data_IF_557179119331
#
_entry.id   IF_557179119331
#
_cell.length_a   1.000
_cell.length_b   1.000
_cell.length_c   1.000
_cell.angle_alpha   90.00
_cell.angle_beta   90.00
_cell.angle_gamma   90.00
#
_symmetry.space_group_name_H-M   'P 1'
#
loop_
_entity.id
_entity.type
_entity.pdbx_description
1 polymer ?
#
# COMPACT_ATOMS: atom_id res chain seq x y z
N UNK A 1 -21.06 8.83 28.46
CA UNK A 1 -19.62 7.93 28.46
C UNK A 1 -19.48 7.16 27.30
N UNK A 2 -19.37 7.86 26.22
CA UNK A 2 -19.02 6.97 25.03
C UNK A 2 -17.83 6.22 24.70
N UNK A 3 -18.06 5.24 24.87
CA UNK A 3 -16.91 3.92 25.24
C UNK A 3 -16.02 4.57 24.12
N UNK A 4 -15.01 5.07 23.90
CA UNK A 4 -13.87 5.19 22.71
C UNK A 4 -13.42 3.67 21.95
N UNK A 5 -14.07 3.38 21.30
CA UNK A 5 -13.47 2.48 20.49
C UNK A 5 -12.35 2.25 20.18
N UNK A 6 -11.66 1.17 20.56
CA UNK A 6 -10.16 1.14 20.22
C UNK A 6 -9.82 0.33 19.50
N UNK A 7 -9.31 1.18 18.01
CA UNK A 7 -8.50 0.25 16.74
C UNK A 7 -7.30 0.23 16.98
N UNK A 8 -6.63 -0.85 16.35
CA UNK A 8 -5.09 -1.13 16.64
C UNK A 8 -5.07 -1.73 15.17
N UNK A 9 -4.21 -0.90 14.44
CA UNK A 9 -3.57 -1.08 12.80
C UNK A 9 -2.22 -2.09 13.42
N UNK A 10 -2.01 -3.22 13.68
CA UNK A 10 -0.55 -3.81 13.29
C UNK A 10 0.26 -3.23 11.86
N UNK A 11 1.12 -3.33 11.32
CA UNK A 11 2.09 -3.02 10.19
C UNK A 11 3.38 -3.30 10.06
N UNK A 12 4.18 -3.87 9.42
CA UNK A 12 5.36 -4.24 9.08
C UNK A 12 5.74 -2.82 8.40
N UNK A 13 7.13 -2.23 9.17
CA UNK A 13 7.25 -1.25 8.17
C UNK A 13 7.50 -1.27 6.71
N UNK A 14 7.27 -0.66 5.79
CA UNK A 14 7.54 -0.67 4.13
C UNK A 14 6.59 -1.55 3.73
N UNK A 15 5.24 -2.10 4.47
CA UNK A 15 4.61 -3.23 3.56
C UNK A 15 3.95 -2.14 3.01
N UNK A 16 3.44 -2.83 1.41
CA UNK A 16 2.41 -1.60 0.47
C UNK A 16 0.94 -2.39 1.18
N UNK A 17 0.62 -3.20 1.36
CA UNK A 17 -0.11 -4.08 2.08
C UNK A 17 -0.74 -3.22 3.29
N UNK A 18 -0.14 -3.04 4.01
CA UNK A 18 -0.06 -2.58 5.18
C UNK A 18 -0.43 -1.12 5.36
N UNK A 19 0.15 -0.30 4.39
CA UNK A 19 0.62 1.55 4.08
C UNK A 19 -1.26 1.95 3.49
N UNK A 20 -1.64 0.71 2.83
CA UNK A 20 -2.93 0.69 1.92
C UNK A 20 -3.95 1.19 3.21
N UNK A 21 -3.91 0.21 4.07
CA UNK A 21 -5.06 0.36 5.31
C UNK A 21 -4.40 1.71 6.25
N UNK A 22 -3.74 2.11 6.52
CA UNK A 22 -2.97 2.91 6.89
C UNK A 22 -3.32 4.74 6.45
N UNK A 23 -3.27 4.14 4.93
CA UNK A 23 -3.75 5.75 4.44
C UNK A 23 -5.43 5.67 4.23
N UNK A 24 -5.91 4.71 4.17
CA UNK A 24 -7.09 4.77 4.62
C UNK A 24 -7.72 4.88 5.60
N UNK A 25 -7.10 4.54 6.89
CA UNK A 25 -7.54 5.25 7.95
C UNK A 25 -7.90 6.74 8.54
N UNK A 26 -6.33 7.13 8.02
CA UNK A 26 -5.85 8.88 7.85
C UNK A 26 -7.06 9.18 6.82
N UNK A 27 -7.19 9.17 5.74
CA UNK A 27 -8.17 9.50 5.29
C UNK A 27 -9.62 9.95 5.52
N UNK A 28 -9.65 8.79 6.53
CA UNK A 28 -10.86 8.70 6.87
C UNK A 28 -11.08 9.84 8.70
N UNK A 29 -9.74 9.80 8.92
CA UNK A 29 -9.90 10.58 9.96
C UNK A 29 -10.22 9.73 11.63
N UNK A 30 -10.10 8.58 11.27
CA UNK A 30 -10.83 7.38 11.93
C UNK A 30 -9.05 7.40 13.32
N UNK A 31 -9.13 7.72 14.62
CA UNK A 31 -8.21 7.48 15.61
C UNK A 31 -7.31 6.16 15.69
N UNK A 32 -6.84 5.34 15.67
CA UNK A 32 -6.02 4.05 16.04
C UNK A 32 -4.90 4.40 16.62
N UNK A 33 -4.21 2.82 17.49
CA UNK A 33 -3.11 2.60 17.79
C UNK A 33 -2.53 1.99 16.67
N UNK A 34 -1.11 2.43 16.92
CA UNK A 34 -0.30 2.47 15.93
C UNK A 34 0.51 1.20 16.06
N UNK A 35 0.98 -0.26 15.86
CA UNK A 35 1.51 -1.40 16.17
C UNK A 35 2.69 -1.34 15.12
N UNK A 36 4.05 -1.62 14.98
CA UNK A 36 4.71 -1.37 14.15
C UNK A 36 5.63 -2.79 14.77
N UNK A 37 5.50 -3.61 13.54
CA UNK A 37 6.34 -4.82 13.84
C UNK A 37 7.58 -5.34 12.91
N UNK A 38 8.75 -6.11 13.74
CA UNK A 38 9.53 -5.96 12.99
C UNK A 38 9.77 -7.17 12.09
N UNK A 39 9.88 -7.63 10.64
CA UNK A 39 10.31 -8.68 9.79
C UNK A 39 11.30 -9.23 10.38
N UNK A 40 12.16 -8.87 10.65
CA UNK A 40 13.99 -9.73 11.25
C UNK A 40 13.38 -9.59 12.41
N UNK A 41 12.92 -9.03 13.37
CA UNK A 41 12.69 -10.00 14.48
C UNK A 41 12.04 -11.38 14.54
N UNK A 42 10.96 -11.17 13.86
CA UNK A 42 10.38 -12.18 13.63
C UNK A 42 9.11 -12.31 14.28
N UNK A 43 9.16 -11.27 14.83
CA UNK A 43 7.32 -10.79 15.52
C UNK A 43 6.08 -10.97 15.29
N UNK A 44 6.25 -11.42 13.61
CA UNK A 44 4.68 -12.05 12.50
C UNK A 44 4.73 -13.45 12.95
N UNK A 45 5.70 -14.08 13.56
CA UNK A 45 5.63 -15.58 14.10
C UNK A 45 5.42 -16.08 15.28
N UNK A 46 5.45 -14.84 16.10
CA UNK A 46 4.81 -15.08 17.78
C UNK A 46 3.76 -15.68 17.58
N UNK A 47 3.39 -16.66 18.97
CA UNK A 47 2.13 -17.24 19.51
C UNK A 47 0.83 -16.13 19.43
N UNK A 48 1.53 -15.27 19.60
CA UNK A 48 0.40 -14.19 20.02
C UNK A 48 -0.36 -13.50 18.55
N UNK A 49 0.81 -12.65 18.06
CA UNK A 49 0.75 -12.49 16.43
C UNK A 49 0.07 -13.54 15.41
N UNK A 50 -0.13 -14.63 15.65
CA UNK A 50 -0.71 -15.43 14.46
C UNK A 50 -1.91 -16.23 14.76
N UNK A 51 -1.94 -15.59 16.65
CA UNK A 51 -3.64 -16.09 16.34
C UNK A 51 -4.61 -14.80 16.28
N UNK A 52 -3.80 -13.43 15.57
CA UNK A 52 -4.63 -12.44 14.95
C UNK A 52 -4.52 -13.06 13.16
N UNK A 53 -3.96 -13.28 12.78
CA UNK A 53 -3.88 -13.86 11.44
C UNK A 53 -2.47 -14.79 11.58
N UNK A 54 -3.41 -16.21 11.17
CA UNK A 54 -2.76 -17.39 10.99
C UNK A 54 -2.03 -17.53 9.89
N UNK A 55 -1.77 -16.25 8.63
CA UNK A 55 -1.07 -16.25 7.58
C UNK A 55 0.28 -15.83 8.07
N UNK A 56 0.65 -15.02 9.29
CA UNK A 56 1.78 -14.28 9.78
C UNK A 56 1.98 -13.03 8.71
N UNK A 57 0.90 -12.83 8.50
CA UNK A 57 1.33 -11.07 7.71
C UNK A 57 0.49 -10.01 8.09
N UNK A 58 0.82 -8.74 7.68
CA UNK A 58 0.86 -7.54 7.96
C UNK A 58 0.07 -7.38 6.72
N UNK A 59 -1.32 -5.93 6.84
CA UNK A 59 -1.81 -5.92 8.14
C UNK A 59 -2.55 -6.44 8.66
N UNK A 60 -2.80 -6.13 9.98
CA UNK A 60 -4.15 -6.45 10.34
C UNK A 60 -4.89 -5.60 11.84
N UNK A 61 -6.03 -5.53 11.36
CA UNK A 61 -6.92 -4.25 12.53
C UNK A 61 -7.42 -5.04 13.33
N UNK A 62 -7.53 -4.60 14.60
CA UNK A 62 -8.11 -5.07 15.51
C UNK A 62 -9.62 -3.61 15.79
N UNK A 63 -10.40 -4.06 15.22
CA UNK A 63 -11.66 -2.84 15.29
C UNK A 63 -12.33 -3.05 17.19
N UNK A 64 -11.93 -2.80 18.37
CA UNK A 64 -13.10 -3.34 19.32
C UNK A 64 -13.22 -4.59 19.42
N UNK A 65 -12.35 -5.79 18.95
CA UNK A 65 -12.02 -6.98 19.24
C UNK A 65 -12.30 -7.82 18.20
N UNK A 66 -13.32 -6.61 16.95
CA UNK A 66 -13.19 -7.66 15.70
C UNK A 66 -12.22 -7.30 14.98
N UNK A 67 -11.55 -8.23 14.62
CA UNK A 67 -10.31 -8.98 13.97
C UNK A 67 -10.15 -9.09 12.79
N UNK A 68 -9.70 -8.73 12.10
CA UNK A 68 -9.26 -8.62 10.07
C UNK A 68 -7.82 -8.41 10.05
N UNK A 69 -7.88 -9.35 8.84
CA UNK A 69 -6.71 -9.43 7.96
C UNK A 69 -6.87 -9.72 6.43
N UNK A 70 -6.08 -9.36 5.46
CA UNK A 70 -6.34 -8.95 3.97
C UNK A 70 -6.83 -7.41 3.86
N UNK A 71 -5.61 -6.87 3.54
CA UNK A 71 -5.94 -5.68 3.33
C UNK A 71 -6.60 -4.86 2.84
N UNK A 72 -7.07 -5.65 1.59
CA UNK A 72 -8.28 -5.31 0.58
C UNK A 72 -9.49 -5.09 1.29
N UNK A 73 -9.86 -6.16 2.14
CA UNK A 73 -11.10 -6.55 2.37
C UNK A 73 -10.85 -5.24 4.30
N UNK A 74 -9.97 -5.08 4.39
CA UNK A 74 -9.98 -4.44 5.48
C UNK A 74 -10.62 -2.75 5.23
N UNK A 75 -9.90 -1.83 4.16
CA UNK A 75 -10.39 -1.20 3.25
C UNK A 75 -11.71 -0.94 3.19
N UNK A 76 -11.91 -1.91 2.85
CA UNK A 76 -14.10 -2.43 1.97
C UNK A 76 -14.76 -2.00 3.70
N UNK A 77 -14.21 -3.28 4.88
CA UNK A 77 -14.74 -3.16 5.88
C UNK A 77 -14.64 -1.18 6.52
N UNK A 78 -13.22 -1.27 6.87
CA UNK A 78 -13.48 0.59 7.28
C UNK A 78 -14.51 1.48 6.27
N UNK A 79 -14.80 1.44 4.89
CA UNK A 79 -15.41 2.08 3.68
C UNK A 79 -16.95 1.77 4.19
N UNK A 80 -17.33 0.92 4.73
CA UNK A 80 -18.57 0.14 4.93
C UNK A 80 -19.09 0.85 6.44
N UNK A 81 -18.60 -0.11 7.38
CA UNK A 81 -18.55 0.39 8.85
C UNK A 81 -18.14 1.97 9.38
N UNK A 82 -17.44 2.73 8.43
CA UNK A 82 -17.35 4.31 9.08
C UNK A 82 -17.91 4.93 7.82
N UNK A 83 -19.12 4.67 6.74
CA UNK A 83 -18.84 5.38 5.66
C UNK A 83 -19.34 6.65 6.03
N UNK A 84 -20.44 7.60 7.22
CA UNK A 84 -20.67 8.69 8.01
C UNK A 84 -19.07 9.52 8.21
N UNK A 85 -18.33 8.98 8.58
CA UNK A 85 -17.04 9.53 9.17
C UNK A 85 -16.06 9.81 8.26
N UNK A 86 -15.10 10.83 8.25
CA UNK A 86 -14.43 11.73 7.36
C UNK A 86 -14.85 11.16 5.85
N UNK A 87 -13.99 11.55 5.02
CA UNK A 87 -14.15 11.63 3.24
C UNK A 87 -14.25 9.95 3.35
N UNK A 88 -15.43 9.25 1.62
CA UNK A 88 -15.16 8.43 1.36
C UNK A 88 -13.73 7.94 1.07
N UNK A 89 -13.97 6.66 1.19
CA UNK A 89 -13.07 6.13 0.45
C UNK A 89 -13.37 5.02 -0.82
N UNK A 90 -14.95 5.43 -0.77
CA UNK A 90 -15.28 4.97 -2.35
C UNK A 90 -16.43 5.90 -2.78
N UNK A 91 -17.41 5.69 -3.86
CA UNK A 91 -18.03 6.63 -4.12
C UNK A 91 -19.64 6.41 -4.07
N UNK A 92 -20.76 6.62 -3.93
CA UNK A 92 -21.77 6.38 -3.88
C UNK A 92 -22.59 5.55 -4.54
N UNK A 93 -22.05 6.37 -6.33
CA UNK A 93 -22.62 5.76 -7.68
C UNK A 93 -21.71 3.93 -7.89
N UNK A 94 -23.04 3.40 -7.68
CA UNK A 94 -23.09 1.73 -7.93
C UNK A 94 -21.41 1.54 -8.95
N UNK A 95 -22.21 2.53 -9.98
CA UNK A 95 -20.97 2.59 -11.43
C UNK A 95 -19.60 2.78 -11.44
N UNK A 96 -19.58 3.64 -10.40
CA UNK A 96 -18.35 4.71 -10.39
C UNK A 96 -17.46 3.65 -9.25
N UNK A 97 -17.92 3.04 -8.39
CA UNK A 97 -17.72 2.18 -6.95
C UNK A 97 -17.30 0.97 -7.73
N UNK A 98 -18.19 0.37 -8.61
CA UNK A 98 -17.31 -0.73 -9.49
C UNK A 98 -15.93 -0.66 -9.95
N UNK A 99 -16.02 0.33 -10.76
CA UNK A 99 -14.77 0.99 -11.24
C UNK A 99 -13.63 0.97 -10.02
N UNK A 100 -13.77 1.82 -9.48
CA UNK A 100 -12.87 1.31 -8.63
C UNK A 100 -12.54 -0.06 -7.73
N UNK A 101 -13.52 -0.68 -7.37
CA UNK A 101 -13.19 -2.00 -7.32
C UNK A 101 -12.38 -3.07 -8.44
N UNK A 102 -12.46 -2.81 -9.39
CA UNK A 102 -11.58 -3.04 -10.44
C UNK A 102 -10.52 -2.57 -10.50
N UNK A 103 -10.26 -1.17 -10.31
CA UNK A 103 -8.90 -0.44 -9.95
C UNK A 103 -7.78 -1.57 -9.05
N UNK A 104 -8.79 -1.66 -7.93
CA UNK A 104 -7.96 -2.41 -6.66
C UNK A 104 -7.87 -3.87 -6.78
N UNK A 105 -8.34 -4.17 -8.08
CA UNK A 105 -8.26 -5.84 -8.42
C UNK A 105 -7.18 -5.87 -9.62
N UNK A 106 -7.37 -4.76 -10.54
CA UNK A 106 -6.26 -4.66 -11.56
C UNK A 106 -4.94 -4.44 -10.72
N UNK A 107 -4.61 -3.44 -9.63
CA UNK A 107 -3.39 -3.24 -8.88
C UNK A 107 -3.06 -4.80 -7.87
N UNK A 108 -3.59 -5.69 -7.40
CA UNK A 108 -3.50 -6.39 -6.61
C UNK A 108 -2.88 -7.45 -7.52
N UNK A 109 -3.72 -7.63 -8.38
CA UNK A 109 -3.21 -9.02 -9.31
C UNK A 109 -2.04 -9.14 -10.74
N UNK A 110 -1.89 -7.88 -11.01
CA UNK A 110 -1.25 -7.70 -11.99
C UNK A 110 0.07 -6.54 -11.17
N UNK A 111 -0.04 -5.50 -10.70
CA UNK A 111 0.97 -4.91 -10.54
C UNK A 111 1.77 -5.08 -8.98
N UNK A 112 0.99 -5.62 -8.23
CA UNK A 112 1.03 -6.27 -6.83
C UNK A 112 2.05 -7.19 -7.11
N UNK A 113 1.72 -8.31 -8.24
CA UNK A 113 2.42 -10.10 -8.23
C UNK A 113 4.06 -9.47 -9.20
N UNK A 114 3.55 -7.92 -10.41
CA UNK A 114 5.43 -7.76 -10.85
C UNK A 114 6.39 -7.18 -9.55
N UNK A 115 5.77 -6.74 -8.91
CA UNK A 115 6.30 -5.81 -8.24
C UNK A 115 6.80 -6.97 -6.61
N UNK A 116 6.22 -8.22 -6.22
CA UNK A 116 6.66 -8.50 -5.18
C UNK A 116 7.73 -10.02 -5.95
N UNK A 117 7.48 -9.94 -7.49
CA UNK A 117 8.66 -10.36 -8.38
C UNK A 117 10.06 -9.70 -8.08
N UNK A 118 9.94 -8.19 -8.39
CA UNK A 118 10.97 -7.37 -8.19
C UNK A 118 11.99 -7.60 -6.54
N UNK A 119 10.86 -7.06 -5.34
CA UNK A 119 10.95 -7.55 -4.24
C UNK A 119 11.91 -8.81 -3.89
N UNK A 120 11.28 -10.27 -4.17
CA UNK A 120 12.22 -11.56 -4.42
C UNK A 120 13.67 -11.38 -4.55
N UNK A 121 13.93 -10.64 -5.53
CA UNK A 121 15.47 -10.93 -6.68
C UNK A 121 15.70 -9.91 -6.16
N UNK A 122 15.31 -8.68 -5.80
CA UNK A 122 16.31 -7.22 -5.36
C UNK A 122 16.24 -7.67 -3.68
N UNK A 123 15.52 -7.55 -2.99
CA UNK A 123 15.09 -6.87 -1.32
C UNK A 123 15.80 -8.60 -0.73
N UNK A 124 15.13 -9.66 -1.18
CA UNK A 124 15.38 -10.99 -0.67
C UNK A 124 16.44 -11.86 -1.14
N UNK A 125 17.10 -11.09 -2.33
CA UNK A 125 18.01 -12.03 -2.57
C UNK A 125 19.37 -11.06 -2.57
N UNK A 126 20.45 -11.96 -1.47
CA UNK A 126 21.53 -10.73 -1.59
C UNK A 126 22.50 -10.63 -2.85
N UNK A 127 22.64 -8.96 -2.82
CA UNK A 127 23.71 -8.55 -4.25
C UNK A 127 24.28 -9.58 -4.75
N UNK A 128 24.74 -10.18 -4.49
CA UNK A 128 25.92 -11.21 -5.26
C UNK A 128 25.67 -12.33 -5.34
N UNK A 129 24.38 -12.67 -5.53
CA UNK A 129 23.16 -13.24 -5.80
C UNK A 129 22.55 -12.96 -7.23
N UNK A 130 22.41 -11.67 -7.31
CA UNK A 130 21.89 -10.82 -8.09
C UNK A 130 21.11 -11.69 -9.67
N UNK A 131 20.32 -12.07 -10.25
CA UNK A 131 20.06 -12.05 -11.63
C UNK A 131 20.16 -11.13 -12.28
N UNK A 132 20.47 -10.35 -13.04
CA UNK A 132 19.81 -8.96 -13.59
C UNK A 132 19.34 -9.42 -14.88
N UNK A 133 19.18 -10.76 -15.57
CA UNK A 133 18.02 -11.33 -16.52
C UNK A 133 16.22 -11.13 -15.78
N UNK A 134 16.77 -11.58 -14.71
CA UNK A 134 15.52 -11.92 -13.79
C UNK A 134 14.36 -10.74 -13.23
N UNK A 135 15.78 -9.80 -12.53
CA UNK A 135 15.26 -8.58 -12.30
C UNK A 135 15.04 -7.61 -13.51
N UNK A 136 15.53 -7.85 -14.63
CA UNK A 136 15.16 -7.20 -15.74
C UNK A 136 13.80 -7.30 -16.32
N UNK A 137 13.46 -8.93 -16.46
CA UNK A 137 11.98 -9.19 -17.04
C UNK A 137 11.41 -8.76 -15.90
N UNK A 138 11.69 -8.74 -14.68
CA UNK A 138 10.51 -8.39 -13.24
C UNK A 138 10.27 -7.18 -13.57
N UNK A 139 11.18 -6.01 -13.84
CA UNK A 139 11.24 -4.58 -13.60
C UNK A 139 10.22 -4.31 -15.37
N UNK A 140 10.72 -4.85 -16.54
CA UNK A 140 9.60 -4.71 -17.41
C UNK A 140 8.49 -5.24 -17.34
N UNK A 141 8.30 -6.21 -16.75
CA UNK A 141 6.53 -6.67 -16.32
C UNK A 141 5.88 -5.96 -15.24
N UNK A 142 6.92 -5.18 -14.49
CA UNK A 142 5.91 -4.19 -13.41
C UNK A 142 5.57 -2.87 -14.78
N UNK A 143 6.95 -2.42 -15.11
CA UNK A 143 6.32 -1.25 -15.95
C UNK A 143 5.10 -1.21 -17.19
N UNK A 144 5.13 -2.31 -17.62
CA UNK A 144 4.01 -2.69 -18.73
C UNK A 144 3.11 -2.65 -18.07
N UNK A 145 2.74 -3.05 -16.69
CA UNK A 145 1.25 -2.79 -15.47
C UNK A 145 0.81 -1.51 -15.70
N UNK A 146 2.06 -1.08 -15.32
CA UNK A 146 1.87 0.37 -15.07
C UNK A 146 1.32 1.17 -16.40
N UNK A 147 1.83 1.22 -17.50
CA UNK A 147 1.27 1.52 -18.56
C UNK A 147 -0.66 1.79 -18.71
N UNK A 148 -1.18 0.64 -18.53
CA UNK A 148 -2.70 0.73 -18.14
C UNK A 148 -3.00 1.62 -16.75
N UNK A 149 -2.78 1.71 -16.00
CA UNK A 149 -2.53 3.38 -14.95
C UNK A 149 -2.72 4.49 -15.54
N UNK A 150 -1.31 4.65 -16.26
CA UNK A 150 -0.93 5.53 -17.04
C UNK A 150 -2.00 5.87 -18.21
N UNK A 151 -2.50 5.48 -18.68
CA UNK A 151 -3.65 5.47 -20.00
C UNK A 151 -5.13 6.46 -19.25
N UNK A 152 -5.42 5.25 -18.61
CA UNK A 152 -6.49 5.24 -17.61
C UNK A 152 -6.98 6.26 -16.42
N UNK A 153 -5.74 7.23 -16.27
CA UNK A 153 -5.63 8.42 -15.27
C UNK A 153 -6.50 9.79 -16.13
N UNK A 154 -7.57 9.71 -16.32
CA UNK A 154 -7.88 10.99 -16.81
C UNK A 154 -8.24 12.30 -16.19
N UNK A 155 -7.84 11.87 -14.67
CA UNK A 155 -8.25 13.46 -13.34
C UNK A 155 -6.89 13.53 -12.60
N UNK A 156 -7.49 14.04 -11.67
CA UNK A 156 -6.74 14.05 -10.43
C UNK A 156 -6.12 12.78 -9.80
N UNK A 157 -7.46 12.02 -9.89
CA UNK A 157 -7.02 10.36 -9.03
C UNK A 157 -7.69 9.60 -9.82
N UNK A 158 -7.41 7.86 -9.45
CA UNK A 158 -7.83 6.67 -10.39
C UNK A 158 -8.84 6.60 -11.02
N UNK A 159 -9.73 6.93 -10.05
CA UNK A 159 -11.32 6.98 -10.36
C UNK A 159 -11.92 8.20 -9.58
N UNK A 160 -12.57 9.45 -10.14
CA UNK A 160 -12.82 10.36 -9.15
C UNK A 160 -12.35 11.35 -8.87
N UNK A 161 -12.63 10.91 -7.53
CA UNK A 161 -11.92 11.74 -5.86
C UNK A 161 -11.21 10.46 -5.30
N UNK A 162 -10.13 11.43 -4.20
CA UNK A 162 -9.45 10.55 -4.09
C UNK A 162 -9.60 9.29 -2.76
N UNK A 163 -9.74 7.65 -3.30
CA UNK A 163 -10.32 6.92 -2.40
C UNK A 163 -9.26 5.60 -2.63
N UNK A 164 -9.93 4.68 -2.42
CA UNK A 164 -9.07 3.15 -2.26
C UNK A 164 -8.75 2.57 -2.93
N UNK A 165 -9.07 2.80 -4.58
CA UNK A 165 -7.92 2.89 -5.60
C UNK A 165 -6.53 3.18 -5.35
N UNK A 166 -6.70 4.52 -5.40
CA UNK A 166 -5.98 5.58 -5.21
C UNK A 166 -4.14 4.93 -3.72
N UNK A 167 -5.04 4.54 -2.71
CA UNK A 167 -3.89 4.11 -1.92
C UNK A 167 -3.72 2.95 -1.72
N UNK A 168 -4.71 2.17 -2.69
CA UNK A 168 -4.01 0.54 -3.10
C UNK A 168 -2.62 0.51 -3.89
N UNK A 169 -2.85 1.63 -5.04
CA UNK A 169 -1.97 1.54 -6.34
C UNK A 169 -0.47 2.11 -5.30
N UNK A 170 -0.55 3.33 -4.86
CA UNK A 170 0.57 4.37 -4.51
C UNK A 170 1.55 3.55 -3.43
N UNK A 171 1.22 2.71 -2.72
CA UNK A 171 2.69 1.61 -2.20
C UNK A 171 3.07 0.75 -2.71
N UNK A 172 2.25 0.20 -3.81
CA UNK A 172 2.93 -0.59 -4.76
C UNK A 172 4.16 -0.10 -5.72
N UNK A 173 3.51 1.26 -6.22
CA UNK A 173 5.00 1.96 -6.96
C UNK A 173 6.22 2.80 -5.89
N UNK A 174 5.68 2.97 -4.80
CA UNK A 174 6.77 3.58 -3.66
C UNK A 174 7.63 2.74 -3.56
N UNK A 175 7.20 1.47 -3.14
CA UNK A 175 8.00 0.66 -2.92
C UNK A 175 9.13 -0.04 -4.24
N UNK A 176 9.37 -0.18 -5.00
CA UNK A 176 10.21 -0.21 -6.17
C UNK A 176 11.03 0.93 -6.62
N UNK A 177 10.78 2.36 -6.32
CA UNK A 177 10.97 3.64 -6.00
C UNK A 177 12.02 3.77 -4.62
N UNK A 178 11.88 2.96 -4.07
CA UNK A 178 12.35 2.96 -2.48
C UNK A 178 13.52 2.13 -3.42
N UNK A 179 13.50 0.87 -3.60
CA UNK A 179 14.25 0.15 -3.89
C UNK A 179 15.52 0.64 -4.63
N UNK A 180 14.83 1.11 -5.87
CA UNK A 180 16.06 2.14 -7.18
C UNK A 180 16.80 3.03 -6.03
N UNK A 181 16.57 4.15 -5.39
CA UNK A 181 17.05 5.18 -4.76
C UNK A 181 17.90 4.52 -3.65
N UNK A 182 17.64 3.23 -2.53
CA UNK A 182 18.35 3.10 -1.86
C UNK A 182 19.32 1.67 -1.85
N UNK A 183 18.93 0.61 -3.01
CA UNK A 183 19.30 -0.67 -3.18
C UNK A 183 19.99 -1.07 -4.46
N UNK A 184 19.48 -0.56 -5.31
CA UNK A 184 19.81 -1.02 -6.94
C UNK A 184 19.23 0.11 -8.17
N UNK A 185 20.17 1.24 -7.76
CA UNK A 185 20.08 2.64 -8.63
C UNK A 185 19.56 2.71 -10.04
N UNK A 186 20.01 1.24 -10.39
CA UNK A 186 20.27 0.73 -12.10
C UNK A 186 18.85 0.53 -12.11
N UNK A 187 17.94 0.20 -11.39
CA UNK A 187 16.23 -0.13 -11.81
C UNK A 187 15.65 0.52 -13.27
N UNK A 188 16.26 1.70 -12.88
CA UNK A 188 15.32 2.47 -14.15
C UNK A 188 13.90 2.82 -13.60
N UNK A 189 13.36 2.60 -12.85
CA UNK A 189 11.68 2.62 -12.55
C UNK A 189 11.12 3.98 -12.87
N UNK A 190 11.95 4.76 -12.36
CA UNK A 190 11.51 6.78 -11.54
C UNK A 190 11.16 7.17 -13.42
N UNK A 191 12.11 6.84 -13.80
CA UNK A 191 12.91 7.44 -15.51
C UNK A 191 11.58 6.95 -16.39
N UNK A 192 11.08 5.45 -15.93
CA UNK A 192 10.10 5.05 -16.31
C UNK A 192 8.97 5.02 -16.28
N UNK A 193 8.10 5.53 -15.33
CA UNK A 193 7.24 6.04 -15.11
C UNK A 193 6.38 7.38 -16.18
N UNK A 194 5.01 6.97 -16.18
CA UNK A 194 4.39 7.89 -16.99
C UNK A 194 4.10 9.19 -16.65
N UNK A 195 4.47 10.71 -16.66
CA UNK A 195 4.07 11.85 -16.45
C UNK A 195 3.00 12.01 -15.56
N UNK A 196 1.56 11.26 -15.99
CA UNK A 196 0.66 11.33 -15.06
C UNK A 196 0.39 10.68 -13.85
N UNK A 197 0.94 9.34 -13.92
CA UNK A 197 1.17 8.94 -12.42
C UNK A 197 2.12 9.55 -11.76
N UNK A 198 3.09 10.18 -12.35
CA UNK A 198 4.42 11.10 -11.42
C UNK A 198 3.59 12.08 -10.69
N UNK A 199 2.66 12.67 -11.70
CA UNK A 199 1.81 13.74 -10.98
C UNK A 199 1.32 13.50 -10.35
N UNK A 200 0.42 12.19 -10.20
CA UNK A 200 -0.72 11.83 -9.26
C UNK A 200 0.20 11.25 -8.13
N UNK A 201 1.07 10.40 -8.15
CA UNK A 201 1.87 10.38 -6.61
C UNK A 201 2.40 11.64 -6.28
N UNK A 202 2.86 12.50 -6.58
CA UNK A 202 2.64 13.52 -5.95
C UNK A 202 1.67 14.52 -5.00
N UNK A 203 0.32 14.31 -5.96
CA UNK A 203 -0.72 14.73 -5.09
C UNK A 203 -0.96 13.85 -4.27
N UNK A 204 -0.57 12.80 -4.10
CA UNK A 204 -0.67 11.28 -2.88
C UNK A 204 0.04 12.15 -1.39
N UNK A 205 1.39 13.07 -1.93
CA UNK A 205 2.47 13.10 -1.52
C UNK A 205 2.54 14.24 -0.31
N UNK A 206 1.49 15.02 -1.40
CA UNK A 206 1.24 16.16 -1.12
C UNK A 206 0.15 16.37 0.21
N UNK A 207 -0.43 14.77 0.48
CA UNK A 207 -1.69 15.11 1.35
C UNK A 207 -1.47 15.76 2.61
N UNK A 208 -1.94 16.40 3.35
CA UNK A 208 -1.80 16.55 5.35
C UNK A 208 -1.21 15.82 6.12
N UNK A 209 -1.81 14.46 6.02
CA UNK A 209 -1.78 13.28 6.88
C UNK A 209 -0.73 11.94 5.89
N UNK A 210 -0.38 12.42 4.88
CA UNK A 210 0.60 11.32 4.18
C UNK A 210 2.03 11.37 5.16
N UNK A 211 2.76 12.09 5.68
CA UNK A 211 4.02 12.54 6.20
C UNK A 211 3.67 11.37 7.75
N UNK A 212 2.75 11.46 8.32
CA UNK A 212 1.81 10.35 9.63
C UNK A 212 1.78 8.82 9.19
N UNK A 213 1.98 8.62 7.77
CA UNK A 213 1.70 7.19 7.14
C UNK A 213 3.18 6.97 7.31
N UNK A 214 3.90 7.89 6.24
CA UNK A 214 5.28 7.31 5.64
C UNK A 214 6.05 6.64 6.61
N UNK A 215 6.56 5.14 6.08
CA UNK A 215 6.94 3.92 6.70
C UNK A 215 8.25 4.58 7.59
N UNK A 216 8.36 4.71 9.26
CA UNK A 216 9.25 4.52 10.18
C UNK A 216 10.92 4.64 9.64
N UNK A 217 11.02 3.22 9.06
CA UNK A 217 12.47 2.99 8.77
C UNK A 217 13.12 3.38 7.37
N UNK A 218 11.98 4.29 6.67
CA UNK A 218 12.47 4.96 5.17
C UNK A 218 13.02 6.49 5.90
N UNK A 219 12.14 6.83 6.79
CA UNK A 219 12.82 8.25 7.17
C UNK A 219 14.34 8.42 8.35
N UNK A 220 14.34 6.92 8.41
CA UNK A 220 15.27 7.01 9.51
C UNK A 220 17.31 7.17 8.64
N UNK A 221 16.96 7.06 7.26
CA UNK A 221 18.23 7.28 6.47
C UNK A 221 18.61 8.45 5.46
N UNK A 222 17.97 9.48 6.70
CA UNK A 222 18.66 11.35 5.51
C UNK A 222 20.01 11.08 5.75
N UNK A 223 21.21 11.03 5.20
CA UNK A 223 22.57 10.94 5.35
C UNK A 223 22.58 13.03 6.22
#
# INVERSE_FOLDING_TARGET
MEVRKQRTLYVGSGSPYAWRVWLALEHKGLPYELRVLSFSAGDLRTPAFAALNPRCKVPVLDDDGFVMYESAAIVDYIGDAYRDAGAPLFPDDVKTRAIVRRKIREADEYVAQSMERLVEHVLFTPPPQWDAEKIGKARERFLAELVFFEEDLAGEFLVGDLGAADFTLYPLLALPLRMEARTKPDLDIAANIGPRLTAWMRRIEALPFFGATYPPHWQAQTP
#
